data_IF_592214596959
#
_entry.id   IF_592214596959
#
_cell.length_a   1.000
_cell.length_b   1.000
_cell.length_c   1.000
_cell.angle_alpha   90.00
_cell.angle_beta   90.00
_cell.angle_gamma   90.00
#
_symmetry.space_group_name_H-M   'P 1'
#
loop_
_entity.id
_entity.type
_entity.pdbx_description
1 polymer ?
#
# COMPACT_ATOMS: atom_id res chain seq x y z
N UNK A 1 -4.23 3.70 27.16
CA UNK A 1 -4.90 3.12 26.62
C UNK A 1 -4.59 1.49 25.97
N UNK A 2 -4.57 0.62 26.60
CA UNK A 2 -4.31 -0.67 25.93
C UNK A 2 -5.22 -1.77 24.77
N UNK A 3 -6.65 -1.13 24.71
CA UNK A 3 -7.78 -1.91 24.24
C UNK A 3 -8.14 -0.72 22.89
N UNK A 4 -8.45 -1.25 21.99
CA UNK A 4 -9.37 -1.14 20.11
C UNK A 4 -10.30 -0.51 21.13
N UNK A 5 -10.42 0.39 20.33
CA UNK A 5 -11.91 1.96 20.67
C UNK A 5 -13.20 1.28 19.04
N UNK A 6 -13.97 1.22 19.37
CA UNK A 6 -15.08 1.08 17.88
C UNK A 6 -15.77 2.67 17.66
N UNK A 7 -15.74 3.33 17.12
CA UNK A 7 -16.01 4.73 16.95
C UNK A 7 -16.55 5.15 15.29
N UNK A 8 -17.82 5.92 15.69
CA UNK A 8 -18.33 6.52 13.92
C UNK A 8 -17.99 7.82 14.23
N UNK A 9 -17.75 8.41 15.39
CA UNK A 9 -17.50 9.87 15.05
C UNK A 9 -16.43 10.34 16.09
N UNK A 10 -15.67 11.26 15.68
CA UNK A 10 -14.75 11.69 16.85
C UNK A 10 -15.05 12.93 16.83
N UNK A 11 -15.22 13.41 17.93
CA UNK A 11 -15.20 14.95 18.68
C UNK A 11 -14.30 15.15 19.28
N UNK A 12 -13.89 16.61 18.75
CA UNK A 12 -13.01 17.57 19.30
C UNK A 12 -13.57 18.74 20.00
N UNK A 13 -13.53 18.99 21.24
CA UNK A 13 -14.43 20.00 22.12
C UNK A 13 -13.26 21.01 22.56
N UNK A 14 -13.26 22.21 21.66
CA UNK A 14 -12.31 23.52 22.81
C UNK A 14 -13.02 23.95 23.49
N UNK A 15 -12.68 23.82 24.84
CA UNK A 15 -13.72 24.41 25.99
C UNK A 15 -13.57 25.94 26.35
N UNK A 16 -12.31 26.20 25.98
CA UNK A 16 -11.74 28.02 26.58
C UNK A 16 -10.21 28.20 25.43
N UNK A 17 -10.90 29.28 24.91
CA UNK A 17 -8.82 30.54 24.39
C UNK A 17 -9.65 31.44 24.95
N UNK A 18 -8.36 31.70 25.70
CA UNK A 18 -8.38 33.31 26.83
C UNK A 18 -8.48 34.23 25.42
N UNK A 19 -7.44 34.31 24.97
CA UNK A 19 -6.97 35.21 23.49
C UNK A 19 -6.41 34.08 22.53
N UNK A 20 -6.28 35.00 21.50
CA UNK A 20 -5.55 34.14 19.92
C UNK A 20 -6.70 32.99 19.22
N UNK A 21 -6.19 32.50 18.30
CA UNK A 21 -7.31 31.32 17.86
C UNK A 21 -6.56 29.71 18.57
N UNK A 22 -7.84 28.97 18.46
CA UNK A 22 -7.57 27.54 18.70
C UNK A 22 -7.61 26.88 16.98
N UNK A 23 -6.27 26.71 16.51
CA UNK A 23 -6.11 25.95 14.86
C UNK A 23 -5.64 24.61 15.62
N UNK A 24 -6.28 23.45 14.72
CA UNK A 24 -5.54 22.07 14.52
C UNK A 24 -5.38 21.71 13.33
N UNK A 25 -3.74 20.79 13.44
CA UNK A 25 -3.37 20.49 12.36
C UNK A 25 -2.91 18.87 12.17
N UNK A 26 -3.33 18.12 11.19
CA UNK A 26 -2.89 16.89 11.09
C UNK A 26 -3.93 15.91 12.02
N UNK A 27 -4.67 16.15 12.51
CA UNK A 27 -5.48 14.98 13.23
C UNK A 27 -6.15 13.87 12.43
N UNK A 28 -5.28 12.74 12.65
CA UNK A 28 -5.07 11.39 12.26
C UNK A 28 -5.66 10.44 13.33
N UNK A 29 -6.48 9.60 12.42
CA UNK A 29 -7.22 8.22 13.07
C UNK A 29 -6.69 7.37 12.63
N UNK A 30 -6.14 6.37 13.09
CA UNK A 30 -5.40 5.01 13.03
C UNK A 30 -6.30 4.10 12.58
N UNK A 31 -6.45 2.94 12.56
CA UNK A 31 -7.79 1.59 12.63
C UNK A 31 -8.22 0.94 11.03
N UNK A 32 -8.75 0.18 11.32
CA UNK A 32 -9.33 -0.80 10.44
C UNK A 32 -10.88 0.02 10.23
N UNK A 33 -11.15 0.07 9.18
CA UNK A 33 -12.81 0.19 8.96
C UNK A 33 -13.68 -1.33 9.49
N UNK A 34 -15.12 -0.91 9.08
CA UNK A 34 -16.04 -2.36 9.28
C UNK A 34 -16.33 -3.09 7.96
N UNK A 35 -15.74 -3.03 7.35
CA UNK A 35 -15.90 -3.38 5.39
C UNK A 35 -14.91 -4.57 5.20
N UNK A 36 -15.58 -4.46 4.12
CA UNK A 36 -14.73 -6.32 3.65
C UNK A 36 -13.53 -5.76 2.50
N UNK A 37 -12.11 -7.07 3.38
CA UNK A 37 -10.95 -6.71 2.77
C UNK A 37 -11.28 -6.99 1.24
N UNK A 38 -10.03 -6.09 0.24
CA UNK A 38 -10.36 -6.43 -1.09
C UNK A 38 -9.97 -7.77 -1.22
N UNK A 39 -9.89 -8.45 -2.61
CA UNK A 39 -9.67 -9.14 -3.34
C UNK A 39 -7.80 -9.61 -3.77
N UNK A 40 -7.55 -10.98 -3.54
CA UNK A 40 -6.11 -10.81 -3.65
C UNK A 40 -6.02 -10.47 -4.89
N UNK A 41 -4.86 -9.95 -5.26
CA UNK A 41 -4.33 -9.40 -6.81
C UNK A 41 -4.08 -10.74 -7.51
N UNK A 42 -4.44 -10.90 -8.96
CA UNK A 42 -3.92 -11.79 -9.80
C UNK A 42 -3.37 -11.07 -11.31
N UNK A 43 -3.19 -12.62 -12.17
CA UNK A 43 -2.12 -12.10 -13.56
C UNK A 43 -1.38 -11.04 -12.93
N UNK A 44 -0.57 -11.26 -11.74
CA UNK A 44 0.75 -10.52 -11.93
C UNK A 44 1.69 -10.44 -12.88
N UNK A 45 2.36 -9.50 -14.08
CA UNK A 45 2.82 -9.76 -15.63
C UNK A 45 4.19 -9.07 -15.01
N UNK A 46 5.45 -9.75 -14.91
CA UNK A 46 6.91 -8.76 -14.33
C UNK A 46 7.35 -8.54 -16.09
N UNK A 47 7.60 -7.47 -16.85
CA UNK A 47 8.81 -7.21 -17.96
C UNK A 47 9.65 -6.52 -17.51
N UNK A 48 11.42 -7.14 -17.40
CA UNK A 48 12.30 -6.52 -17.29
C UNK A 48 13.25 -6.45 -18.51
N UNK A 49 13.17 -4.99 -18.76
CA UNK A 49 14.13 -4.44 -20.16
C UNK A 49 15.17 -5.25 -20.19
N UNK A 50 15.18 -5.95 -21.64
CA UNK A 50 16.64 -6.45 -21.65
C UNK A 50 17.89 -5.56 -21.90
N UNK A 51 17.56 -4.05 -22.16
CA UNK A 51 18.94 -3.06 -22.78
C UNK A 51 19.20 -2.80 -21.16
N UNK A 52 18.30 -2.38 -20.56
CA UNK A 52 18.32 -1.97 -19.16
C UNK A 52 17.83 -2.72 -17.64
N UNK A 53 18.08 -3.47 -17.70
CA UNK A 53 17.58 -4.64 -16.11
C UNK A 53 17.81 -3.89 -15.20
N UNK A 54 17.94 -2.64 -14.73
CA UNK A 54 17.90 -1.84 -13.72
C UNK A 54 15.90 -1.88 -13.64
N UNK A 55 15.16 -1.70 -14.97
CA UNK A 55 13.80 -0.89 -14.78
C UNK A 55 13.21 -2.67 -15.74
N UNK A 56 11.68 -2.55 -14.54
CA UNK A 56 11.30 -3.65 -14.83
C UNK A 56 9.84 -2.96 -14.74
N UNK A 57 8.58 -3.40 -15.64
CA UNK A 57 7.11 -2.59 -15.30
C UNK A 57 6.87 -4.21 -15.21
N UNK A 58 6.03 -4.01 -13.48
CA UNK A 58 5.08 -4.97 -13.09
C UNK A 58 3.85 -4.77 -13.46
N UNK A 59 2.40 -5.49 -13.86
CA UNK A 59 1.08 -4.73 -14.10
C UNK A 59 0.56 -6.24 -13.56
N UNK A 60 -0.63 -5.97 -13.11
CA UNK A 60 -1.76 -7.19 -12.38
C UNK A 60 -3.07 -6.57 -13.25
N UNK A 61 -3.97 -7.48 -12.67
CA UNK A 61 -5.11 -6.85 -12.96
C UNK A 61 -6.11 -6.13 -11.62
N UNK A 62 -7.17 -5.10 -12.42
CA UNK A 62 -7.98 -4.31 -11.19
C UNK A 62 -8.29 -4.88 -10.32
N UNK A 63 -8.49 -4.73 -9.04
CA UNK A 63 -9.23 -4.70 -8.26
C UNK A 63 -10.38 -3.92 -7.88
N UNK A 64 -11.36 -3.91 -7.73
CA UNK A 64 -12.37 -2.63 -7.98
C UNK A 64 -12.33 -2.16 -6.31
N UNK A 65 -12.50 -3.37 -5.21
CA UNK A 65 -12.83 -2.69 -4.13
C UNK A 65 -11.60 -1.76 -3.19
N UNK A 66 -9.88 -2.07 -3.97
CA UNK A 66 -9.13 -1.38 -3.58
C UNK A 66 -8.71 -0.26 -4.17
N UNK A 67 -8.50 0.71 -2.63
CA UNK A 67 -8.28 2.01 -2.53
C UNK A 67 -6.50 1.74 -2.99
N UNK A 68 -5.63 0.84 -3.07
CA UNK A 68 -4.20 1.37 -3.84
C UNK A 68 -3.85 -0.30 -3.73
N UNK A 69 -2.42 -0.19 -4.02
CA UNK A 69 -1.53 -1.79 -3.98
C UNK A 69 -0.32 -1.35 -3.26
N UNK A 70 -0.18 -2.54 -2.53
CA UNK A 70 1.82 -2.41 -2.03
C UNK A 70 2.42 -3.45 -2.95
N UNK A 71 3.20 -2.94 -4.00
CA UNK A 71 4.22 -4.18 -4.39
C UNK A 71 5.48 -3.98 -3.85
N UNK A 72 5.40 -5.46 -2.82
CA UNK A 72 7.02 -5.96 -2.35
C UNK A 72 8.13 -6.06 -3.44
N UNK A 73 9.19 -6.08 -3.10
CA UNK A 73 9.94 -6.63 -3.78
C UNK A 73 11.25 -6.89 -3.29
N UNK A 74 12.39 -7.72 -3.70
CA UNK A 74 13.31 -8.14 -3.24
C UNK A 74 14.21 -9.22 -3.78
N UNK A 75 15.56 -9.58 -3.57
CA UNK A 75 16.54 -10.78 -3.77
C UNK A 75 16.35 -12.06 -3.57
N UNK A 76 15.22 -11.91 -2.82
CA UNK A 76 14.70 -13.86 -2.35
C UNK A 76 13.04 -13.79 -1.79
N UNK A 77 12.87 -14.74 -2.11
CA UNK A 77 10.90 -14.95 -1.64
C UNK A 77 11.28 -14.08 -0.64
N UNK A 78 11.30 -14.87 0.63
CA UNK A 78 11.35 -14.27 2.34
C UNK A 78 11.67 -13.36 2.00
N UNK A 79 12.38 -12.32 1.79
CA UNK A 79 13.00 -10.92 1.94
C UNK A 79 12.66 -9.73 1.03
N UNK A 80 11.54 -9.61 1.06
CA UNK A 80 10.99 -8.58 0.10
C UNK A 80 11.10 -7.24 1.10
N UNK A 81 11.94 -6.54 1.09
CA UNK A 81 11.96 -5.83 2.09
C UNK A 81 12.12 -4.47 1.49
N UNK A 82 11.71 -4.27 0.03
CA UNK A 82 10.89 -3.19 -0.58
C UNK A 82 9.86 -2.62 -0.87
N UNK A 83 9.48 -1.89 -0.85
CA UNK A 83 7.69 -1.34 -1.21
C UNK A 83 7.32 -0.40 -1.67
N UNK A 84 6.85 -0.65 -2.69
CA UNK A 84 6.31 1.02 -3.96
C UNK A 84 4.72 0.88 -3.99
N UNK A 85 3.98 1.71 -2.81
CA UNK A 85 2.52 1.83 -2.97
C UNK A 85 2.16 2.46 -4.25
N UNK A 86 1.53 2.09 -4.76
CA UNK A 86 0.77 2.42 -6.39
C UNK A 86 -0.94 2.94 -5.68
N UNK A 87 -1.16 3.94 -6.54
CA UNK A 87 -2.83 4.33 -6.09
C UNK A 87 -3.77 4.42 -7.28
N UNK A 88 -4.84 4.12 -7.77
CA UNK A 88 -5.23 4.65 -9.16
C UNK A 88 -5.07 3.79 -10.15
N UNK A 89 -3.81 3.23 -10.54
CA UNK A 89 -3.46 2.45 -11.29
C UNK A 89 -3.19 0.60 -10.85
N UNK A 90 -2.78 -0.17 -11.50
CA UNK A 90 -2.70 -1.44 -11.88
C UNK A 90 -1.29 -1.75 -12.07
N UNK A 91 -0.29 -1.11 -12.36
CA UNK A 91 0.73 -1.29 -12.99
C UNK A 91 2.13 -0.31 -12.25
N UNK A 92 3.13 -0.63 -11.96
CA UNK A 92 4.67 0.23 -11.49
C UNK A 92 5.43 0.36 -12.70
N UNK A 93 6.29 1.39 -12.32
CA UNK A 93 7.30 1.17 -13.42
C UNK A 93 8.42 1.39 -12.71
N UNK A 94 9.56 0.21 -12.23
CA UNK A 94 10.38 0.66 -11.12
C UNK A 94 12.11 0.67 -12.04
N UNK A 95 12.86 1.98 -11.53
CA UNK A 95 14.25 1.83 -12.42
C UNK A 95 15.57 1.75 -11.23
N UNK A 96 14.99 1.31 -10.07
CA UNK A 96 15.84 1.09 -9.55
C UNK A 96 16.52 -0.31 -8.87
N UNK A 97 16.04 -1.62 -9.73
CA UNK A 97 16.57 -2.97 -9.58
C UNK A 97 18.34 -3.16 -10.33
N UNK A 98 18.81 -4.10 -9.82
CA UNK A 98 20.30 -4.17 -9.76
C UNK A 98 20.70 -4.91 -11.35
N UNK A 99 21.41 -4.56 -12.20
CA UNK A 99 21.65 -5.40 -13.07
C UNK A 99 21.51 -6.49 -13.39
N UNK A 100 22.58 -7.08 -12.03
CA UNK A 100 22.69 -8.55 -12.14
C UNK A 100 22.02 -9.23 -11.17
N UNK A 101 21.33 -8.82 -10.20
CA UNK A 101 20.63 -9.62 -9.53
C UNK A 101 19.11 -9.83 -10.00
N UNK A 102 18.33 -11.30 -9.06
CA UNK A 102 17.20 -11.75 -9.86
C UNK A 102 16.24 -11.02 -8.90
N UNK A 103 14.82 -10.84 -8.91
CA UNK A 103 14.06 -10.13 -8.10
C UNK A 103 12.70 -10.87 -7.80
N UNK A 104 12.42 -11.04 -6.93
CA UNK A 104 10.86 -11.46 -6.45
C UNK A 104 9.79 -10.48 -6.53
N UNK A 105 8.88 -10.49 -6.64
CA UNK A 105 7.79 -9.50 -6.34
C UNK A 105 6.55 -10.10 -5.71
N UNK A 106 6.05 -9.17 -4.74
CA UNK A 106 4.61 -9.59 -4.54
C UNK A 106 3.93 -8.34 -4.41
N UNK A 107 2.24 -8.88 -5.09
CA UNK A 107 1.32 -7.32 -5.22
C UNK A 107 0.11 -7.51 -4.12
N UNK A 108 -0.06 -6.57 -2.97
CA UNK A 108 -1.11 -6.42 -2.09
C UNK A 108 -1.72 -5.51 -2.52
N UNK A 109 -3.33 -6.38 -2.61
CA UNK A 109 -4.35 -4.57 -2.87
C UNK A 109 -4.91 -4.43 -1.49
N UNK A 110 -5.14 -2.78 -1.09
CA UNK A 110 -5.72 -2.58 0.03
C UNK A 110 -6.96 -1.41 -0.02
N UNK A 111 -7.32 -1.24 0.95
CA UNK A 111 -8.36 -0.73 1.57
C UNK A 111 -8.37 -0.01 2.71
N UNK A 112 -9.28 0.75 3.39
CA UNK A 112 -9.70 1.22 4.58
C UNK A 112 -9.85 0.08 5.13
N UNK A 113 -10.56 -1.20 5.06
CA UNK A 113 -10.31 -2.30 5.98
C UNK A 113 -9.43 -3.16 5.88
N UNK A 114 -8.05 -3.01 5.18
CA UNK A 114 -6.95 -3.88 5.65
C UNK A 114 -6.21 -4.19 4.15
N UNK A 115 -5.51 -4.39 4.32
CA UNK A 115 -4.42 -5.46 2.93
C UNK A 115 -4.92 -7.03 2.69
N UNK A 116 -5.29 -7.03 1.44
CA UNK A 116 -5.29 -8.73 0.71
C UNK A 116 -4.15 -9.70 1.05
N UNK A 117 -4.86 -10.79 0.88
CA UNK A 117 -3.36 -11.90 0.59
C UNK A 117 -2.28 -11.39 -0.48
N UNK A 118 -1.22 -11.74 -0.23
CA UNK A 118 -0.74 -11.35 -1.34
C UNK A 118 -0.64 -12.32 -2.68
N UNK A 119 -0.58 -12.00 -3.53
CA UNK A 119 -0.23 -11.94 -4.93
C UNK A 119 0.95 -12.63 -5.47
N UNK A 120 1.60 -13.41 -5.88
CA UNK A 120 3.54 -13.69 -6.21
C UNK A 120 3.67 -13.87 -7.31
N UNK A 121 4.46 -13.24 -7.96
CA UNK A 121 4.93 -13.37 -9.61
C UNK A 121 6.23 -13.47 -9.25
N UNK A 122 7.10 -14.13 -10.54
CA UNK A 122 8.25 -14.02 -10.28
C UNK A 122 8.71 -13.86 -11.81
#
# INVERSE_FOLDING_TARGET
MKQKVKARYCRITNRHTPDGTFAISDFRIFGKGNGKLPHRVENIKIERNNEDKRFARITWDKVPEATGYNVKFGIAKDKLYLNYQVYTHNFVELHCLDKDADYFFEVESFNENGVSKAGSGK
#
